data_IF_482963206354
#
_entry.id   IF_482963206354
#
_cell.length_a   1.000
_cell.length_b   1.000
_cell.length_c   1.000
_cell.angle_alpha   90.00
_cell.angle_beta   90.00
_cell.angle_gamma   90.00
#
_symmetry.space_group_name_H-M   'P 1'
#
loop_
_entity.id
_entity.type
_entity.pdbx_description
1 polymer ?
#
# COMPACT_ATOMS: atom_id res chain seq x y z
N UNK A 1 -9.42 -0.38 -7.49
CA UNK A 1 -8.97 0.50 -5.99
C UNK A 1 -7.72 -0.18 -5.93
N UNK A 2 -6.79 -0.61 -6.20
CA UNK A 2 -5.97 -1.43 -5.63
C UNK A 2 -4.69 -0.16 -6.49
N UNK A 3 -4.60 -0.14 -7.94
CA UNK A 3 -3.93 0.59 -8.45
C UNK A 3 -4.34 2.06 -8.06
N UNK A 4 -5.25 2.92 -7.93
CA UNK A 4 -5.76 3.89 -7.62
C UNK A 4 -4.95 4.68 -5.97
N UNK A 5 -4.91 3.25 -5.09
CA UNK A 5 -4.49 3.88 -4.13
C UNK A 5 -2.98 3.77 -3.95
N UNK A 6 -2.40 2.75 -4.41
CA UNK A 6 -0.97 2.66 -5.03
C UNK A 6 -0.48 4.26 -5.51
N UNK A 7 -1.05 4.74 -6.63
CA UNK A 7 -1.03 6.21 -7.26
C UNK A 7 -1.11 7.19 -5.98
N UNK A 8 -2.18 7.36 -5.19
CA UNK A 8 -2.39 8.54 -4.21
C UNK A 8 -1.07 8.15 -3.44
N UNK A 9 -0.49 7.04 -2.29
CA UNK A 9 0.82 6.61 -2.05
C UNK A 9 1.48 7.07 -2.55
N UNK A 10 1.63 6.94 -3.75
CA UNK A 10 2.89 7.52 -4.55
C UNK A 10 3.03 9.25 -4.32
N UNK A 11 2.09 9.55 -4.60
CA UNK A 11 1.65 11.15 -4.79
C UNK A 11 2.04 11.83 -3.74
N UNK A 12 1.41 11.18 -2.06
CA UNK A 12 1.77 11.61 -0.96
C UNK A 12 3.15 11.60 -0.91
N UNK A 13 4.11 10.15 -0.99
CA UNK A 13 5.56 10.06 -1.25
C UNK A 13 6.28 11.20 -1.97
N UNK A 14 5.92 11.84 -2.55
CA UNK A 14 6.41 12.34 -3.50
C UNK A 14 6.07 13.97 -3.06
N UNK A 15 4.75 14.42 -2.31
CA UNK A 15 4.52 15.29 -1.54
C UNK A 15 5.81 15.24 -0.65
N UNK A 16 6.17 14.62 0.01
CA UNK A 16 7.31 14.48 1.17
C UNK A 16 8.41 14.95 0.60
N UNK A 17 8.67 14.43 -0.46
CA UNK A 17 10.32 14.09 -1.18
C UNK A 17 10.12 16.21 -1.26
N UNK A 18 9.39 16.39 -1.63
CA UNK A 18 9.57 17.79 -1.84
C UNK A 18 9.69 18.75 -0.66
N UNK A 19 9.31 19.02 0.59
CA UNK A 19 9.25 18.93 1.59
C UNK A 19 10.58 19.87 2.58
N UNK A 20 10.25 21.14 2.24
CA UNK A 20 11.48 22.19 2.58
C UNK A 20 11.60 21.83 4.09
N UNK A 21 13.13 22.09 4.60
CA UNK A 21 13.53 22.06 5.80
C UNK A 21 12.83 23.43 6.74
N UNK A 22 12.06 24.04 5.74
CA UNK A 22 11.41 25.14 6.66
C UNK A 22 10.13 24.90 6.86
N UNK A 23 9.60 24.09 6.54
CA UNK A 23 7.89 23.70 5.79
C UNK A 23 6.99 23.81 6.83
N UNK A 24 5.77 24.12 6.90
CA UNK A 24 5.21 24.35 7.80
C UNK A 24 4.31 22.90 7.22
N UNK A 25 3.81 22.53 9.13
CA UNK A 25 3.05 21.07 8.91
C UNK A 25 1.60 21.10 8.36
N UNK A 26 0.74 21.99 8.22
CA UNK A 26 0.08 22.13 7.96
C UNK A 26 -0.49 21.96 6.05
N UNK A 27 1.08 23.07 5.55
CA UNK A 27 0.92 22.78 3.99
C UNK A 27 1.87 21.45 3.37
N UNK A 28 2.98 21.21 4.11
CA UNK A 28 3.51 20.44 3.49
C UNK A 28 3.61 19.02 3.88
N UNK A 29 3.18 18.68 5.03
CA UNK A 29 3.16 17.35 5.69
C UNK A 29 1.74 16.45 5.84
N UNK A 30 0.29 17.41 6.59
CA UNK A 30 -0.94 17.32 6.16
C UNK A 30 -1.31 16.50 5.08
N UNK A 31 -0.77 17.51 3.95
CA UNK A 31 -1.71 16.75 2.26
C UNK A 31 -1.07 15.72 2.12
N UNK A 32 0.10 15.19 2.10
CA UNK A 32 0.94 13.49 2.14
C UNK A 32 0.50 12.99 3.09
N UNK A 33 -0.06 13.04 4.41
CA UNK A 33 -0.30 12.03 5.15
C UNK A 33 -1.50 11.53 4.90
N UNK A 34 -2.69 12.67 4.85
CA UNK A 34 -3.75 11.95 4.01
C UNK A 34 -3.71 11.74 3.43
N UNK A 35 -3.09 11.82 2.16
CA UNK A 35 -2.90 11.12 1.00
C UNK A 35 -2.55 9.65 0.78
N UNK A 36 -1.58 9.40 2.17
CA UNK A 36 -0.62 8.26 2.04
C UNK A 36 -1.73 6.96 2.88
N UNK A 37 -2.58 7.54 4.23
CA UNK A 37 -3.22 7.04 4.61
C UNK A 37 -4.40 6.34 3.68
N UNK A 38 -4.70 7.00 3.29
CA UNK A 38 -5.93 6.97 1.93
C UNK A 38 -5.91 5.92 0.92
N UNK A 39 -4.51 6.30 0.58
CA UNK A 39 -4.01 5.32 -0.49
C UNK A 39 -4.17 3.68 0.01
N UNK A 40 -3.00 3.74 1.26
CA UNK A 40 -3.41 2.31 1.74
C UNK A 40 -4.50 1.73 1.92
N UNK A 41 -5.38 2.30 2.78
CA UNK A 41 -6.53 2.27 2.75
C UNK A 41 -7.40 1.17 1.94
N UNK A 42 -6.83 2.05 0.40
CA UNK A 42 -7.91 1.84 -0.22
C UNK A 42 -6.52 0.70 -1.00
N UNK A 43 -5.70 0.46 -0.89
CA UNK A 43 -4.84 -0.46 -1.42
C UNK A 43 -5.08 -2.02 -0.63
N UNK A 44 -5.08 -1.97 0.46
CA UNK A 44 -4.83 -2.63 1.66
C UNK A 44 -5.48 -4.44 1.39
N UNK A 45 -6.92 -3.85 1.32
CA UNK A 45 -7.98 -4.87 1.20
C UNK A 45 -7.78 -5.57 -0.34
N UNK A 46 -7.65 -4.70 -1.38
CA UNK A 46 -7.29 -5.41 -2.56
C UNK A 46 -6.50 -6.03 -2.53
N UNK A 47 -4.86 -6.14 -2.19
CA UNK A 47 -4.01 -6.65 -2.26
C UNK A 47 -4.37 -8.16 -1.39
N UNK A 48 -4.89 -8.06 -0.34
CA UNK A 48 -5.52 -9.12 0.44
C UNK A 48 -6.38 -10.24 -0.07
N UNK A 49 -7.38 -9.08 -0.64
CA UNK A 49 -8.44 -10.53 -1.52
C UNK A 49 -7.54 -11.18 -3.09
N UNK A 50 -6.49 -10.33 -3.53
CA UNK A 50 -5.56 -10.95 -4.41
C UNK A 50 -4.90 -11.71 -4.30
N UNK A 51 -4.40 -12.36 -3.02
CA UNK A 51 -3.71 -12.62 -2.61
C UNK A 51 -4.25 -14.04 -2.34
N UNK A 52 -4.95 -14.17 -1.81
CA UNK A 52 -5.83 -15.17 -1.28
C UNK A 52 -7.28 -15.78 -2.54
N UNK A 53 -7.39 -15.25 -3.33
CA UNK A 53 -8.90 -15.46 -4.46
C UNK A 53 -8.54 -16.91 -4.81
N UNK A 54 -6.98 -17.33 -5.27
CA UNK A 54 -6.77 -18.32 -5.78
C UNK A 54 -7.15 -19.93 -4.63
N UNK A 55 -6.95 -20.17 -3.71
CA UNK A 55 -6.45 -20.20 -2.64
C UNK A 55 -7.63 -21.45 -2.06
N UNK A 56 -7.58 -22.87 -2.30
CA UNK A 56 -8.09 -23.65 -1.87
C UNK A 56 -8.64 -23.54 -0.01
N UNK A 57 -9.92 -23.53 0.48
CA UNK A 57 -9.91 -23.68 2.03
C UNK A 57 -9.36 -24.45 2.53
N UNK A 58 -8.97 -25.20 2.29
CA UNK A 58 -7.38 -26.12 2.59
C UNK A 58 -6.28 -25.99 3.29
N UNK A 59 -5.94 -25.03 2.17
CA UNK A 59 -4.71 -24.22 2.19
C UNK A 59 -4.61 -22.96 2.49
N UNK A 60 -5.84 -22.77 3.14
CA UNK A 60 -5.68 -21.38 3.47
C UNK A 60 -4.79 -20.55 4.31
N UNK A 61 -4.90 -21.31 5.95
CA UNK A 61 -3.69 -21.24 6.63
C UNK A 61 -2.38 -21.20 6.11
N UNK A 62 -1.68 -22.34 5.30
CA UNK A 62 -0.37 -22.36 4.40
C UNK A 62 0.04 -20.95 3.55
N UNK A 63 -1.13 -20.65 3.19
CA UNK A 63 -0.90 -19.74 2.17
C UNK A 63 -1.09 -18.25 2.69
N UNK A 64 -1.96 -17.88 3.80
CA UNK A 64 -2.32 -17.06 4.54
C UNK A 64 -0.78 -16.70 5.65
N UNK A 65 -0.24 -17.39 5.44
CA UNK A 65 1.69 -17.78 6.62
C UNK A 65 2.08 -17.57 5.17
N UNK A 66 2.40 -17.43 4.17
CA UNK A 66 3.38 -16.85 2.99
C UNK A 66 3.17 -16.05 2.98
N UNK A 67 1.73 -15.36 2.78
CA UNK A 67 1.54 -13.94 2.63
C UNK A 67 2.08 -13.37 4.12
N UNK A 68 1.53 -13.64 4.66
CA UNK A 68 2.55 -12.84 6.21
C UNK A 68 3.86 -12.59 6.34
N UNK A 69 4.05 -13.79 6.24
CA UNK A 69 6.08 -13.72 5.51
C UNK A 69 6.51 -12.77 4.52
N UNK A 70 6.08 -12.82 2.99
CA UNK A 70 6.36 -11.95 2.51
C UNK A 70 6.15 -10.36 2.90
N UNK A 71 5.50 -10.02 3.28
CA UNK A 71 4.86 -8.80 4.00
C UNK A 71 5.88 -8.43 4.61
N UNK A 72 6.02 -9.33 5.79
CA UNK A 72 7.05 -8.83 6.98
C UNK A 72 8.53 -8.72 6.05
N UNK A 73 8.59 -9.95 5.18
CA UNK A 73 9.84 -9.53 4.65
C UNK A 73 10.19 -8.45 3.73
N UNK A 74 9.01 -8.56 2.59
CA UNK A 74 9.33 -7.09 1.70
C UNK A 74 9.16 -5.93 2.60
N UNK A 75 8.38 -5.59 3.82
CA UNK A 75 8.72 -4.67 4.73
C UNK A 75 9.63 -3.87 5.14
N UNK A 76 10.21 -5.32 5.41
CA UNK A 76 11.89 -4.94 6.05
C UNK A 76 13.16 -4.44 4.78
N UNK A 77 13.15 -5.26 4.08
CA UNK A 77 14.01 -5.31 2.99
C UNK A 77 13.42 -4.10 2.08
N UNK A 78 12.15 -3.10 2.26
CA UNK A 78 12.11 -2.35 1.44
C UNK A 78 12.35 -1.05 2.28
N UNK A 79 12.20 -1.23 3.72
CA UNK A 79 12.67 -0.22 4.87
C UNK A 79 14.46 0.15 4.56
N UNK A 80 14.88 -1.51 5.06
CA UNK A 80 16.53 -1.69 4.92
C UNK A 80 16.98 -0.71 3.43
N UNK A 81 16.46 -1.16 2.28
CA UNK A 81 16.93 -0.22 1.16
C UNK A 81 16.79 1.60 1.23
N UNK A 82 15.47 1.66 1.56
CA UNK A 82 15.09 3.18 1.73
C UNK A 82 16.07 4.05 2.96
N UNK A 83 16.17 3.19 3.97
CA UNK A 83 16.97 3.70 4.96
C UNK A 83 18.24 3.78 4.80
N UNK A 84 18.97 2.57 4.02
CA UNK A 84 20.37 2.59 3.18
C UNK A 84 20.75 3.80 2.71
N UNK A 85 19.66 4.17 1.22
CA UNK A 85 19.95 5.16 0.67
C UNK A 85 19.63 6.31 1.33
N UNK A 86 19.06 6.96 1.98
CA UNK A 86 18.88 8.21 3.05
C UNK A 86 19.97 8.11 3.59
N UNK A 87 21.14 7.50 4.62
CA UNK A 87 21.85 7.34 5.13
C UNK A 87 22.75 8.22 4.34
N UNK A 88 23.11 7.09 3.03
CA UNK A 88 24.58 7.41 2.46
C UNK A 88 23.79 8.42 1.83
N UNK A 89 22.73 9.02 1.38
CA UNK A 89 22.79 10.81 0.85
C UNK A 89 23.06 11.81 1.99
N UNK A 90 22.91 11.27 3.33
CA UNK A 90 23.03 12.55 4.25
C UNK A 90 24.59 12.45 4.02
N UNK A 91 24.59 10.48 4.63
CA UNK A 91 26.55 11.14 4.73
C UNK A 91 27.39 11.93 3.70
N UNK A 92 26.90 11.53 2.18
CA UNK A 92 27.20 12.70 1.12
C UNK A 92 27.57 14.16 1.18
N UNK A 93 26.15 14.67 1.75
CA UNK A 93 25.95 16.53 2.00
C UNK A 93 26.53 16.61 2.57
N UNK A 94 26.92 15.92 4.09
CA UNK A 94 27.92 16.11 5.11
C UNK A 94 29.40 15.74 4.99
N UNK A 95 29.77 15.12 4.19
CA UNK A 95 30.65 15.06 3.48
C UNK A 95 31.26 16.44 2.29
N UNK A 96 29.93 16.95 1.73
CA UNK A 96 30.22 17.99 0.90
C UNK A 96 30.14 19.73 1.99
N UNK A 97 30.03 19.52 3.34
CA UNK A 97 29.67 19.99 4.21
C UNK A 97 28.50 20.99 4.60
N UNK A 98 27.37 20.43 3.74
CA UNK A 98 26.41 20.94 4.45
C UNK A 98 26.66 20.52 5.74
N UNK A 99 25.00 21.76 6.62
CA UNK A 99 25.17 21.76 8.20
C UNK A 99 23.73 20.27 7.91
N UNK A 100 24.18 19.14 9.10
CA UNK A 100 23.36 18.28 9.75
C UNK A 100 21.93 17.98 9.34
N UNK A 101 20.93 19.58 9.79
CA UNK A 101 19.86 19.54 9.62
C UNK A 101 19.31 19.61 8.03
N UNK A 102 20.25 19.98 6.98
CA UNK A 102 20.29 19.98 5.41
C UNK A 102 20.42 18.81 4.80
N UNK A 103 21.28 18.11 5.31
CA UNK A 103 22.11 16.59 4.98
C UNK A 103 20.39 15.73 5.16
N UNK A 104 20.14 16.06 6.73
CA UNK A 104 19.32 14.65 6.91
C UNK A 104 18.03 15.02 5.56
N UNK A 105 17.41 15.70 5.70
CA UNK A 105 16.23 16.26 4.82
C UNK A 105 16.99 16.33 3.80
N UNK A 106 17.82 16.23 3.06
CA UNK A 106 18.09 15.45 1.75
C UNK A 106 18.75 14.32 1.65
N UNK A 107 18.93 13.36 2.76
CA UNK A 107 18.60 11.90 2.62
C UNK A 107 16.88 11.39 2.83
N UNK A 108 16.53 11.81 3.79
CA UNK A 108 14.49 12.13 3.69
C UNK A 108 13.88 12.06 2.66
N UNK A 109 14.37 13.37 2.29
CA UNK A 109 13.72 13.57 0.90
C UNK A 109 14.20 12.18 -0.89
N UNK A 110 15.20 11.72 -0.68
CA UNK A 110 15.76 10.71 -1.26
C UNK A 110 14.93 9.47 -1.30
N UNK A 111 14.81 8.95 0.31
CA UNK A 111 13.94 8.16 0.42
C UNK A 111 12.61 8.19 -0.24
N UNK A 112 12.24 9.26 0.30
CA UNK A 112 9.99 9.20 -0.33
C UNK A 112 10.33 9.54 -1.91
N UNK A 113 11.38 10.25 -2.31
CA UNK A 113 11.43 9.88 -4.10
C UNK A 113 11.32 8.26 -3.84
N UNK A 114 12.31 7.52 -3.69
CA UNK A 114 12.66 6.02 -4.05
C UNK A 114 11.30 5.29 -3.81
N UNK A 115 10.55 5.94 -2.08
CA UNK A 115 9.25 5.46 -2.22
C UNK A 115 8.43 5.55 -3.08
N UNK A 116 8.43 6.67 -3.57
CA UNK A 116 7.70 7.10 -4.34
C UNK A 116 7.62 6.58 -6.22
N UNK A 117 8.85 5.84 -6.57
CA UNK A 117 8.90 5.53 -7.34
C UNK A 117 8.60 4.10 -7.11
N UNK A 118 9.06 3.09 -6.35
CA UNK A 118 8.44 1.89 -6.19
C UNK A 118 6.56 1.81 -5.61
N UNK A 119 6.12 2.88 -5.22
CA UNK A 119 4.57 2.51 -5.16
C UNK A 119 3.75 2.91 -6.43
N UNK A 120 4.56 4.24 -7.49
CA UNK A 120 3.85 4.07 -8.53
C UNK A 120 4.23 2.83 -9.88
N UNK A 121 5.70 2.61 -9.61
CA UNK A 121 5.73 1.06 -10.31
C UNK A 121 4.92 0.11 -10.24
N UNK A 122 4.64 -0.35 -8.67
CA UNK A 122 3.72 -1.51 -8.20
C UNK A 122 2.42 -0.92 -8.73
N UNK A 123 1.65 0.59 -8.50
CA UNK A 123 0.73 0.58 -9.09
C UNK A 123 0.58 0.23 -10.56
N UNK A 124 1.42 0.43 -11.64
CA UNK A 124 1.61 0.29 -12.96
C UNK A 124 1.68 -1.09 -13.49
N UNK A 125 2.40 -1.79 -12.12
CA UNK A 125 2.40 -3.64 -12.07
C UNK A 125 0.82 -3.80 -12.15
N UNK A 126 0.15 -3.10 -11.33
CA UNK A 126 -0.81 -4.03 -10.66
C UNK A 126 -2.30 -3.31 -11.54
N UNK A 127 -1.91 -2.24 -12.34
CA UNK A 127 -2.69 -2.35 -13.81
C UNK A 127 -2.61 -2.95 -14.81
N UNK A 128 -1.31 -3.15 -14.93
CA UNK A 128 -1.00 -4.32 -16.31
C UNK A 128 -1.12 -5.64 -15.51
N UNK A 129 -1.04 -6.28 -14.69
CA UNK A 129 -0.92 -7.79 -14.40
C UNK A 129 -2.43 -8.34 -13.70
N UNK A 130 -2.73 -7.21 -12.82
CA UNK A 130 -4.49 -7.47 -12.09
C UNK A 130 -5.29 -7.20 -13.28
N UNK A 131 -5.75 -8.17 -14.50
CA UNK A 131 -7.43 -7.86 -14.79
C UNK A 131 -8.19 -8.42 -13.64
N UNK A 132 -9.01 -7.47 -13.76
CA UNK A 132 -10.21 -7.34 -12.85
C UNK A 132 -10.93 -8.75 -12.77
N UNK A 133 -11.14 -9.64 -12.66
CA UNK A 133 -12.40 -10.76 -12.14
C UNK A 133 -13.46 -10.04 -11.62
N UNK A 134 -14.49 -9.57 -12.46
CA UNK A 134 -15.74 -8.62 -12.49
C UNK A 134 -16.11 -9.18 -11.16
N UNK A 135 -16.79 -8.31 -10.21
CA UNK A 135 -17.19 -8.73 -8.72
C UNK A 135 -18.04 -9.72 -9.09
N UNK A 136 -17.30 -10.70 -8.08
CA UNK A 136 -18.59 -12.13 -7.87
C UNK A 136 -20.22 -11.44 -7.60
N UNK A 137 -21.33 -12.18 -7.97
CA UNK A 137 -22.55 -11.76 -7.79
C UNK A 137 -22.40 -12.12 -7.02
N UNK A 138 -22.29 -12.05 -4.73
CA UNK A 138 -22.46 -12.48 -4.03
C UNK A 138 -23.35 -11.31 -3.09
N UNK A 139 -24.28 -10.83 -3.18
CA UNK A 139 -25.29 -10.20 -3.03
C UNK A 139 -26.54 -10.52 -3.59
N UNK A 140 -26.89 -11.27 -4.48
CA UNK A 140 -27.87 -11.61 -5.46
C UNK A 140 -28.46 -13.05 -4.76
N UNK A 141 -27.30 -14.28 -3.90
CA UNK A 141 -27.97 -15.12 -3.71
C UNK A 141 -28.96 -15.07 -1.80
N UNK A 142 -28.39 -14.31 -1.04
CA UNK A 142 -29.40 -13.64 0.00
C UNK A 142 -30.95 -13.79 -0.30
N UNK A 143 -31.18 -13.36 -1.59
CA UNK A 143 -32.33 -13.10 -2.11
C UNK A 143 -33.66 -13.81 -2.11
N UNK A 144 -32.73 -15.19 -2.67
CA UNK A 144 -32.93 -16.50 -3.22
C UNK A 144 -33.49 -17.60 -1.58
N UNK A 145 -33.54 -17.09 -0.80
CA UNK A 145 -34.46 -17.90 0.38
C UNK A 145 -35.80 -18.02 0.74
N UNK A 146 -36.07 -19.22 0.01
CA UNK A 146 -37.47 -19.31 -0.17
C UNK A 146 -38.03 -19.37 1.07
N UNK A 147 -39.01 -18.31 1.72
CA UNK A 147 -40.48 -18.56 2.19
C UNK A 147 -41.28 -18.53 2.41
N UNK A 148 -40.94 -20.02 1.91
CA UNK A 148 -42.20 -20.90 2.43
C UNK A 148 -41.92 -22.55 2.03
N UNK A 149 -41.94 -23.87 2.72
CA UNK A 149 -42.95 -24.78 2.75
C UNK A 149 -42.44 -25.43 4.17
N UNK A 150 -43.42 -25.47 4.67
CA UNK A 150 -43.74 -26.70 6.19
C UNK A 150 -45.15 -26.42 6.89
N UNK A 151 -45.82 -25.46 6.49
CA UNK A 151 -47.14 -26.05 7.13
C UNK A 151 -47.59 -27.23 5.74
N UNK A 152 -48.52 -28.07 6.48
CA UNK A 152 -49.15 -29.40 5.83
C UNK A 152 -48.66 -30.71 6.00
N UNK A 153 -48.42 -31.19 6.98
CA UNK A 153 -49.12 -32.46 7.25
C UNK A 153 -48.75 -33.13 8.84
N UNK A 154 -49.65 -33.44 9.17
CA UNK A 154 -50.99 -34.14 9.35
C UNK A 154 -51.15 -33.96 11.27
N UNK A 155 -52.67 -33.89 10.90
CA UNK A 155 -53.59 -34.58 11.50
C UNK A 155 -53.37 -35.92 11.97
#
# INVERSE_FOLDING_TARGET
PLAAGLWLAAIGLALFARAPVNGSFVVDVLPGMMLLGLGAGMAFNPVLLAAMSEVDPADSGLASGVVNTAFMMGGALGLAVLASAAAARTGAMEAAGAQMPLALTGGYNLAFLVGAVFAALAGLIGVLLLRTAPPAQMQNNEEAAPRGAAGESAS
#
